data_IF_377524099377
#
_entry.id   IF_377524099377
#
_cell.length_a   1.000
_cell.length_b   1.000
_cell.length_c   1.000
_cell.angle_alpha   90.00
_cell.angle_beta   90.00
_cell.angle_gamma   90.00
#
_symmetry.space_group_name_H-M   'P 1'
#
loop_
_entity.id
_entity.type
_entity.pdbx_description
1 polymer ?
#
# COMPACT_ATOMS: atom_id res chain seq x y z
N UNK A 1 -10.34 3.28 0.71
CA UNK A 1 -9.16 3.33 0.30
C UNK A 1 -8.80 5.23 0.29
N UNK A 2 -9.04 6.10 -0.50
CA UNK A 2 -8.52 7.43 -0.43
C UNK A 2 -8.56 8.02 1.53
N UNK A 3 -9.58 7.74 2.18
CA UNK A 3 -9.17 8.02 3.50
C UNK A 3 -7.49 7.65 3.99
N UNK A 4 -7.47 5.98 3.81
CA UNK A 4 -6.16 5.42 4.08
C UNK A 4 -5.07 6.43 4.00
N UNK A 5 -5.27 6.75 2.54
CA UNK A 5 -4.05 8.18 2.32
C UNK A 5 -3.93 9.72 2.52
N UNK A 6 -5.22 10.05 2.87
CA UNK A 6 -4.96 11.28 3.76
C UNK A 6 -4.78 10.83 5.22
N UNK A 7 -5.44 10.27 5.99
CA UNK A 7 -5.01 9.54 7.27
C UNK A 7 -3.09 9.48 7.38
N UNK A 8 -2.96 8.66 6.48
CA UNK A 8 -1.30 8.47 6.23
C UNK A 8 -0.41 9.55 5.90
N UNK A 9 -0.80 10.85 5.66
CA UNK A 9 -0.62 11.69 4.69
C UNK A 9 -0.49 12.62 6.12
N UNK A 10 -1.42 12.49 6.85
CA UNK A 10 -1.44 13.41 8.34
C UNK A 10 -0.27 12.57 9.51
N UNK A 11 0.10 11.68 9.34
CA UNK A 11 1.31 10.78 10.03
C UNK A 11 0.25 10.08 11.09
N UNK A 12 -1.00 9.77 11.07
CA UNK A 12 -1.65 8.51 11.60
C UNK A 12 -0.79 7.21 11.59
N UNK A 13 -1.08 6.59 12.89
CA UNK A 13 -0.04 5.49 12.45
C UNK A 13 -1.14 4.21 11.71
N UNK A 14 -0.33 3.19 11.19
CA UNK A 14 -0.51 1.78 10.47
C UNK A 14 -1.99 1.12 11.75
N UNK A 15 -1.71 1.07 12.47
CA UNK A 15 -2.82 0.93 14.01
C UNK A 15 -3.69 1.28 13.87
N UNK A 16 -4.28 2.70 13.88
CA UNK A 16 -5.24 3.38 13.65
C UNK A 16 -5.80 3.46 12.35
N UNK A 17 -5.46 3.58 10.72
CA UNK A 17 -5.50 3.81 9.67
C UNK A 17 -6.26 1.64 9.51
N UNK A 18 -5.83 1.10 9.97
CA UNK A 18 -6.46 -0.46 9.96
C UNK A 18 -7.98 -0.07 11.14
N UNK A 19 -7.58 0.18 12.06
CA UNK A 19 -9.22 0.30 12.93
C UNK A 19 -10.16 0.82 12.16
N UNK A 20 -9.72 1.94 11.47
CA UNK A 20 -10.59 2.88 11.09
C UNK A 20 -11.29 2.17 9.51
N UNK A 21 -10.11 1.44 9.05
CA UNK A 21 -11.04 1.07 7.72
C UNK A 21 -11.53 -0.29 7.93
N UNK A 22 -11.12 -1.05 8.92
CA UNK A 22 -12.17 -2.24 9.26
C UNK A 22 -13.65 -1.46 10.09
N UNK A 23 -13.41 -0.80 10.60
CA UNK A 23 -14.98 0.12 11.30
C UNK A 23 -15.24 0.25 10.38
N UNK A 24 -15.38 1.35 8.72
CA UNK A 24 -16.28 1.28 7.81
C UNK A 24 -16.44 -0.01 7.00
N UNK A 25 -15.51 -1.30 7.26
CA UNK A 25 -16.17 -2.23 6.59
C UNK A 25 -17.19 -2.84 7.20
N UNK A 26 -16.89 -2.88 8.67
CA UNK A 26 -18.33 -3.12 9.79
C UNK A 26 -19.34 -2.58 9.41
N UNK A 27 -19.41 -1.65 9.11
CA UNK A 27 -20.33 -0.74 9.21
C UNK A 27 -21.47 -1.10 7.75
N UNK A 28 -20.48 -1.25 6.44
CA UNK A 28 -20.87 -1.18 5.54
C UNK A 28 -21.52 -3.31 5.29
N UNK A 29 -21.06 -3.59 6.09
CA UNK A 29 -21.65 -5.07 6.44
C UNK A 29 -20.62 -6.00 5.37
N UNK A 30 -19.65 -5.94 5.36
CA UNK A 30 -18.99 -6.35 4.38
C UNK A 30 -17.92 -7.30 5.14
N UNK A 31 -17.28 -8.63 4.72
CA UNK A 31 -16.64 -9.48 5.30
C UNK A 31 -14.94 -8.91 5.01
N UNK A 32 -14.59 -7.92 4.49
CA UNK A 32 -12.98 -7.57 4.18
C UNK A 32 -12.51 -6.84 5.70
N UNK A 33 -11.49 -7.42 5.87
CA UNK A 33 -10.14 -7.47 7.05
C UNK A 33 -9.12 -6.40 6.44
N UNK A 34 -9.19 -5.47 6.71
CA UNK A 34 -7.71 -4.62 6.83
C UNK A 34 -6.78 -5.12 7.39
N UNK A 35 -5.54 -5.76 7.18
CA UNK A 35 -4.64 -5.56 7.55
C UNK A 35 -2.82 -4.06 7.52
N UNK A 36 -2.04 -4.25 8.09
CA UNK A 36 -1.06 -3.28 8.30
C UNK A 36 -0.55 -3.56 6.78
N UNK A 37 -0.22 -5.02 6.99
CA UNK A 37 0.61 -5.38 5.36
C UNK A 37 0.00 -4.89 4.15
N UNK A 38 -1.25 -5.04 4.43
CA UNK A 38 -2.65 -4.95 2.85
C UNK A 38 -2.33 -3.29 3.02
N UNK A 39 -2.56 -2.99 3.77
CA UNK A 39 -2.33 -0.76 3.96
C UNK A 39 -1.03 -0.26 3.31
N UNK A 40 0.29 -1.20 3.52
CA UNK A 40 1.29 -0.82 3.31
C UNK A 40 1.54 -1.19 2.08
N UNK A 41 0.63 -2.19 1.35
CA UNK A 41 0.87 -2.57 -0.46
C UNK A 41 0.14 -1.37 -1.29
N UNK A 42 -0.87 -1.28 -0.28
CA UNK A 42 -1.49 -0.19 -0.99
C UNK A 42 -1.15 1.07 -1.15
N UNK A 43 -0.78 1.40 -0.24
CA UNK A 43 0.17 2.90 -0.11
C UNK A 43 1.12 2.69 -0.79
N UNK A 44 2.01 2.12 -1.15
CA UNK A 44 2.77 2.26 -2.82
C UNK A 44 2.41 1.76 -3.71
N UNK A 45 1.29 1.41 -3.98
CA UNK A 45 1.07 0.99 -4.95
C UNK A 45 0.63 2.56 -6.19
N UNK A 46 1.38 2.37 -7.15
CA UNK A 46 1.36 3.30 -8.26
C UNK A 46 0.02 3.63 -8.78
N UNK A 47 -0.71 2.56 -8.87
CA UNK A 47 -2.23 2.81 -9.51
C UNK A 47 -2.89 3.68 -8.91
N UNK A 48 -2.41 3.77 -7.56
CA UNK A 48 -3.12 5.48 -6.68
C UNK A 48 -3.17 6.90 -7.86
N UNK A 49 -1.87 6.55 -8.33
CA UNK A 49 -1.63 8.13 -8.74
C UNK A 49 -2.21 7.67 -10.19
N UNK A 50 -2.53 6.88 -10.74
CA UNK A 50 -2.69 7.17 -12.24
C UNK A 50 -1.47 6.32 -13.03
N UNK A 51 -0.81 5.66 -12.43
CA UNK A 51 0.65 5.36 -13.18
C UNK A 51 0.56 3.44 -12.87
N UNK A 52 1.57 3.01 -13.88
CA UNK A 52 1.29 1.91 -14.13
C UNK A 52 2.78 1.18 -14.51
N UNK A 53 3.41 -0.01 -13.08
CA UNK A 53 4.52 -0.38 -13.47
C UNK A 53 4.12 -1.91 -13.85
N UNK A 54 4.30 -2.29 -15.44
CA UNK A 54 3.94 -3.96 -16.35
C UNK A 54 5.26 -5.02 -15.53
N UNK A 55 4.76 -5.81 -16.04
CA UNK A 55 5.29 -6.94 -15.24
C UNK A 55 5.92 -7.09 -14.00
N UNK A 56 5.52 -6.71 -13.13
CA UNK A 56 6.35 -6.62 -11.71
C UNK A 56 6.27 -8.04 -11.07
N UNK A 57 5.54 -9.18 -11.82
CA UNK A 57 6.10 -10.47 -12.13
C UNK A 57 5.15 -11.21 -12.34
N UNK A 58 6.05 -12.59 -13.05
CA UNK A 58 5.84 -13.65 -14.31
C UNK A 58 5.81 -14.89 -13.91
N UNK A 59 5.21 -15.75 -14.97
CA UNK A 59 5.52 -17.12 -14.65
C UNK A 59 6.56 -17.76 -15.52
N UNK A 60 7.91 -18.09 -14.70
CA UNK A 60 8.95 -18.83 -15.55
C UNK A 60 8.46 -20.20 -16.17
N UNK A 61 7.69 -20.96 -15.81
CA UNK A 61 6.64 -22.03 -16.32
C UNK A 61 5.70 -21.74 -16.50
N UNK A 62 5.35 -22.59 -17.99
CA UNK A 62 3.66 -22.38 -18.14
C UNK A 62 2.85 -22.89 -17.10
N UNK A 63 3.33 -24.13 -17.27
CA UNK A 63 2.86 -25.42 -16.14
C UNK A 63 2.74 -25.57 -14.97
N UNK A 64 3.75 -25.01 -14.43
CA UNK A 64 3.46 -25.05 -12.63
C UNK A 64 2.81 -24.04 -12.03
N UNK A 65 2.19 -22.82 -13.23
CA UNK A 65 1.12 -21.65 -12.63
C UNK A 65 1.83 -20.89 -11.46
N UNK A 66 3.24 -21.27 -11.28
CA UNK A 66 3.87 -20.34 -10.32
C UNK A 66 3.53 -19.06 -10.22
N UNK A 67 3.55 -18.11 -9.75
CA UNK A 67 4.14 -16.87 -10.66
C UNK A 67 5.06 -15.99 -9.29
N UNK A 68 6.29 -15.34 -9.83
CA UNK A 68 7.87 -15.21 -9.19
C UNK A 68 7.65 -13.43 -9.68
N UNK A 69 7.91 -12.36 -8.50
CA UNK A 69 8.42 -11.44 -8.87
C UNK A 69 9.94 -11.28 -9.90
N UNK A 70 9.30 -10.28 -10.53
CA UNK A 70 10.48 -10.26 -11.80
C UNK A 70 11.33 -9.07 -11.30
N UNK A 71 12.55 -9.43 -11.08
CA UNK A 71 14.11 -8.59 -10.50
C UNK A 71 14.48 -8.11 -11.71
N UNK A 72 14.39 -8.67 -12.84
CA UNK A 72 14.95 -8.11 -14.10
C UNK A 72 14.51 -9.24 -15.39
N UNK A 73 14.34 -10.33 -14.85
CA UNK A 73 14.10 -11.68 -16.24
C UNK A 73 13.24 -11.45 -17.03
N UNK A 74 12.81 -10.02 -16.78
CA UNK A 74 11.59 -9.54 -18.15
C UNK A 74 12.22 -7.91 -18.01
N UNK A 75 11.98 -7.19 -18.97
CA UNK A 75 11.45 -5.98 -19.52
C UNK A 75 10.17 -5.79 -18.15
N UNK A 76 10.60 -4.54 -17.66
CA UNK A 76 9.09 -3.87 -16.99
C UNK A 76 9.09 -2.03 -17.52
N UNK A 77 8.32 -1.96 -17.87
CA UNK A 77 8.02 -0.27 -18.43
C UNK A 77 7.13 0.71 -17.36
N UNK A 78 7.47 1.63 -16.87
CA UNK A 78 6.47 2.17 -16.21
C UNK A 78 5.65 3.25 -16.90
N UNK A 79 4.80 3.51 -17.13
CA UNK A 79 3.56 4.28 -18.04
C UNK A 79 2.92 5.07 -16.79
N UNK A 80 2.96 6.49 -16.90
CA UNK A 80 2.49 7.64 -16.35
C UNK A 80 1.12 7.74 -16.95
N UNK A 81 0.58 8.58 -16.06
CA UNK A 81 -1.26 8.34 -16.29
C UNK A 81 -1.67 7.91 -17.50
N UNK A 82 -1.78 6.51 -16.71
CA UNK A 82 -2.29 5.33 -17.64
C UNK A 82 -4.19 5.16 -17.16
N UNK A 83 -4.39 5.92 -16.07
CA UNK A 83 -5.90 6.20 -16.04
C UNK A 83 -5.61 7.28 -15.05
N UNK A 84 -7.05 7.55 -14.52
CA UNK A 84 -7.46 8.94 -13.93
C UNK A 84 -7.32 8.54 -12.18
N UNK A 85 -6.28 9.19 -11.72
CA UNK A 85 -5.67 9.00 -10.51
C UNK A 85 -6.78 9.28 -9.48
N UNK A 86 -6.63 8.71 -7.95
CA UNK A 86 -7.42 8.29 -7.11
C UNK A 86 -7.26 9.43 -6.22
N UNK A 87 -5.67 9.53 -6.14
CA UNK A 87 -5.16 10.95 -5.09
C UNK A 87 -3.58 11.45 -5.74
N UNK A 88 -3.92 12.27 -5.73
CA UNK A 88 -3.03 13.24 -6.32
C UNK A 88 -1.54 12.92 -5.87
N UNK A 89 -0.05 13.22 -6.55
CA UNK A 89 1.07 12.31 -6.52
C UNK A 89 1.78 13.43 -5.45
N UNK A 90 1.29 14.63 -5.26
CA UNK A 90 1.91 14.92 -3.92
C UNK A 90 0.98 14.47 -2.69
N UNK A 91 0.34 13.84 -2.70
CA UNK A 91 0.07 13.03 -1.00
C UNK A 91 0.53 11.77 -1.19
N UNK A 92 0.56 10.93 -2.06
CA UNK A 92 1.42 10.00 -2.68
C UNK A 92 2.65 10.01 -2.35
N UNK A 93 3.58 10.75 -2.75
CA UNK A 93 5.07 11.25 -2.46
C UNK A 93 5.17 11.21 -0.77
N UNK A 94 4.66 12.53 -0.02
CA UNK A 94 4.19 12.96 1.26
C UNK A 94 4.08 11.37 1.95
N UNK A 95 3.44 10.46 1.74
CA UNK A 95 3.11 9.06 2.43
C UNK A 95 3.93 8.13 2.19
N UNK A 96 4.38 8.24 1.10
CA UNK A 96 5.67 7.55 0.71
C UNK A 96 7.25 8.02 1.14
N UNK A 97 7.64 9.26 1.90
CA UNK A 97 8.50 9.79 2.62
C UNK A 97 8.08 9.64 4.20
N UNK A 98 6.76 9.29 4.87
CA UNK A 98 6.69 9.31 5.77
C UNK A 98 6.28 7.62 5.99
N UNK A 99 6.58 6.21 5.03
CA UNK A 99 6.78 5.09 5.08
C UNK A 99 8.27 4.85 5.34
N UNK A 100 9.19 5.92 4.47
CA UNK A 100 10.46 5.88 4.56
C UNK A 100 11.05 6.29 5.68
N UNK A 101 10.71 6.92 6.60
CA UNK A 101 11.13 7.56 7.70
C UNK A 101 10.64 6.64 8.80
N UNK A 102 9.80 5.87 8.71
CA UNK A 102 9.05 4.82 9.92
C UNK A 102 8.05 5.79 10.50
N UNK A 103 7.57 6.58 10.28
CA UNK A 103 6.76 7.95 11.24
C UNK A 103 4.87 7.19 10.99
N UNK A 104 5.02 6.12 10.28
CA UNK A 104 3.25 5.78 10.20
C UNK A 104 3.95 3.94 11.07
N UNK A 105 4.53 3.72 11.92
CA UNK A 105 5.18 2.72 12.30
C UNK A 105 4.65 3.05 14.13
N UNK A 106 3.87 2.39 14.74
CA UNK A 106 3.37 2.49 15.97
C UNK A 106 4.71 2.33 16.83
N UNK A 107 5.09 3.22 17.82
CA UNK A 107 6.40 3.31 18.51
C UNK A 107 6.28 2.20 19.46
N UNK A 108 6.60 1.26 19.48
CA UNK A 108 6.62 0.04 20.50
C UNK A 108 7.35 0.48 21.69
N UNK A 109 6.20 1.46 22.92
CA UNK A 109 6.53 1.54 24.28
C UNK A 109 7.61 0.42 24.78
N UNK A 110 8.33 0.89 25.58
CA UNK A 110 9.62 -0.31 25.76
C UNK A 110 8.99 -0.97 26.61
N UNK A 111 9.25 -2.22 26.65
CA UNK A 111 8.79 -3.46 26.86
C UNK A 111 10.00 -3.36 28.15
N UNK A 112 8.77 -2.85 29.88
CA UNK A 112 9.31 -2.59 30.89
C UNK A 112 10.08 -4.11 31.08
N UNK A 113 11.24 -3.92 31.47
CA UNK A 113 11.82 -4.99 32.03
C UNK A 113 11.45 -4.80 33.84
N UNK A 114 11.14 -6.78 33.55
CA UNK A 114 10.86 -6.89 35.00
C UNK A 114 12.13 -7.39 35.55
#
# INVERSE_FOLDING_TARGET
>A
MRIAFHMAAEGNAYKNIVMALNELEHRDNTKLVWTQQRIHRMLKNETYIGDILTNKSYKPDMLSGKQIKNRGERNQYYIEGHHEAIVGRDIFESVEKMIKSGSLRTKRNGRRIK
#
